data_IF_454338971640
#
_entry.id   IF_454338971640
#
_cell.length_a   1.000
_cell.length_b   1.000
_cell.length_c   1.000
_cell.angle_alpha   90.00
_cell.angle_beta   90.00
_cell.angle_gamma   90.00
#
_symmetry.space_group_name_H-M   'P 1'
#
loop_
_entity.id
_entity.type
_entity.pdbx_description
1 polymer ?
#
# COMPACT_ATOMS: atom_id res chain seq x y z
N UNK A 1 -16.29 12.50 11.02
CA UNK A 1 -16.22 11.01 10.82
C UNK A 1 -14.82 10.30 9.79
N UNK A 2 -15.16 9.31 10.47
CA UNK A 2 -13.95 8.05 9.69
C UNK A 2 -14.85 7.06 9.07
N UNK A 3 -15.23 6.70 7.75
CA UNK A 3 -16.04 5.26 7.44
C UNK A 3 -15.28 4.11 8.42
N UNK A 4 -15.89 3.54 9.10
CA UNK A 4 -15.17 2.94 9.85
C UNK A 4 -15.02 1.08 9.33
N UNK A 5 -16.32 0.63 8.46
CA UNK A 5 -15.87 -0.13 7.34
C UNK A 5 -15.16 0.08 6.61
N UNK A 6 -14.85 0.67 6.06
CA UNK A 6 -13.55 1.10 4.87
C UNK A 6 -12.48 0.73 5.40
N UNK A 7 -12.33 1.49 6.37
CA UNK A 7 -11.06 1.86 7.39
C UNK A 7 -10.67 0.17 7.46
N UNK A 8 -11.42 -0.36 8.30
CA UNK A 8 -11.57 -2.00 8.84
C UNK A 8 -10.74 -2.72 7.56
N UNK A 9 -11.54 -2.99 6.27
CA UNK A 9 -11.55 -3.79 5.20
C UNK A 9 -9.57 -3.16 4.91
N UNK A 10 -9.21 -1.78 4.49
CA UNK A 10 -8.12 -1.53 4.17
C UNK A 10 -7.04 -1.61 5.19
N UNK A 11 -7.41 -2.04 6.65
CA UNK A 11 -6.46 -2.69 7.54
C UNK A 11 -5.93 -3.68 6.99
N UNK A 12 -7.14 -4.97 7.03
CA UNK A 12 -6.77 -5.68 6.75
C UNK A 12 -6.13 -6.13 5.31
N UNK A 13 -6.72 -5.44 4.34
CA UNK A 13 -5.58 -5.51 2.78
C UNK A 13 -4.21 -5.29 3.49
N UNK A 14 -3.98 -4.45 4.24
CA UNK A 14 -2.45 -4.18 4.22
C UNK A 14 -2.06 -5.16 5.17
N UNK A 15 -2.74 -5.63 6.11
CA UNK A 15 -1.57 -6.71 7.01
C UNK A 15 -1.61 -8.13 6.00
N UNK A 16 -2.44 -8.07 5.01
CA UNK A 16 -2.09 -9.34 4.08
C UNK A 16 -0.98 -9.07 2.89
N UNK A 17 -1.23 -7.76 2.01
CA UNK A 17 -0.04 -7.45 1.61
C UNK A 17 1.19 -7.03 2.14
N UNK A 18 1.50 -6.52 3.33
CA UNK A 18 2.64 -6.86 4.01
C UNK A 18 3.38 -8.33 4.20
N UNK A 19 2.53 -9.66 4.14
CA UNK A 19 2.63 -10.72 4.78
C UNK A 19 2.89 -11.29 3.10
N UNK A 20 2.42 -10.85 1.99
CA UNK A 20 2.26 -11.85 0.83
C UNK A 20 3.43 -10.83 -0.46
N UNK A 21 3.27 -9.42 -0.25
CA UNK A 21 3.86 -8.89 -1.04
C UNK A 21 5.26 -8.24 -0.98
N UNK A 22 6.64 -9.05 -1.62
CA UNK A 22 7.35 -8.64 -1.17
C UNK A 22 7.88 -6.92 -1.22
N UNK A 23 7.47 -6.41 -1.89
CA UNK A 23 7.85 -4.57 -2.04
C UNK A 23 7.37 -4.22 -0.72
N UNK A 24 5.89 -4.71 -0.34
CA UNK A 24 5.08 -3.58 1.38
C UNK A 24 6.07 -4.67 2.27
N UNK A 25 6.16 -5.68 2.09
CA UNK A 25 6.77 -6.49 3.34
C UNK A 25 8.39 -5.36 2.99
N UNK A 26 9.14 -5.48 2.68
CA UNK A 26 10.31 -4.88 2.62
C UNK A 26 10.07 -3.55 2.62
N UNK A 27 9.29 -2.94 2.03
CA UNK A 27 9.04 -1.13 2.88
C UNK A 27 8.32 -0.97 4.18
N UNK A 28 7.43 -1.99 4.66
CA UNK A 28 7.20 -2.29 5.96
C UNK A 28 8.41 -2.74 7.15
N UNK A 29 9.40 -3.31 6.90
CA UNK A 29 10.48 -4.12 7.69
C UNK A 29 11.74 -2.98 7.20
N UNK A 30 12.05 -2.33 6.43
CA UNK A 30 12.67 -1.24 6.67
C UNK A 30 12.26 0.11 7.18
N UNK A 31 10.90 0.44 6.73
CA UNK A 31 10.65 1.22 7.97
C UNK A 31 9.85 1.43 9.33
N UNK A 32 10.38 0.39 10.10
CA UNK A 32 9.51 -0.16 11.33
C UNK A 32 11.53 -0.66 11.91
N UNK A 33 12.34 -1.35 11.25
CA UNK A 33 13.81 -1.71 11.70
C UNK A 33 14.28 -1.01 11.06
N UNK A 34 14.71 -0.03 10.57
CA UNK A 34 15.83 1.01 10.42
C UNK A 34 15.35 2.05 10.45
N UNK A 35 14.38 2.61 9.94
CA UNK A 35 13.40 3.90 10.36
C UNK A 35 13.55 4.21 11.94
N UNK A 36 13.15 2.75 12.66
CA UNK A 36 12.46 3.32 13.84
C UNK A 36 10.96 3.27 14.02
N UNK A 37 10.11 3.78 12.85
CA UNK A 37 8.78 4.20 13.15
C UNK A 37 7.64 3.20 14.15
N UNK A 38 7.04 4.04 14.32
CA UNK A 38 5.91 3.21 14.76
C UNK A 38 5.32 2.57 13.71
N UNK A 39 4.94 0.85 14.75
CA UNK A 39 4.17 -0.30 13.39
C UNK A 39 2.92 0.57 12.61
N UNK A 40 2.35 1.42 13.73
CA UNK A 40 0.43 1.96 13.14
C UNK A 40 0.96 2.51 12.44
N UNK A 41 2.13 3.36 12.37
CA UNK A 41 2.21 4.37 11.26
C UNK A 41 2.35 3.86 10.10
N UNK A 42 3.48 2.90 10.09
CA UNK A 42 3.83 2.77 9.11
C UNK A 42 2.38 0.82 8.54
N UNK A 43 1.83 0.83 9.45
CA UNK A 43 0.90 -0.06 8.40
C UNK A 43 -0.44 1.20 7.96
N UNK A 44 -0.33 2.42 8.42
CA UNK A 44 -0.87 3.49 7.62
C UNK A 44 -0.64 4.05 6.48
N UNK A 45 1.12 3.99 6.31
CA UNK A 45 1.48 4.34 5.12
C UNK A 45 1.35 3.33 3.65
N UNK A 46 1.26 2.06 4.56
CA UNK A 46 1.04 0.67 3.44
C UNK A 46 -0.72 1.18 2.81
N UNK A 47 -1.34 1.20 3.90
CA UNK A 47 -3.32 1.64 3.30
C UNK A 47 -2.61 2.66 2.49
N UNK A 48 -1.86 3.68 2.42
CA UNK A 48 -2.30 4.93 1.77
C UNK A 48 -1.77 4.28 0.54
N UNK A 49 -0.55 3.55 0.86
CA UNK A 49 0.18 2.85 -0.82
C UNK A 49 -0.93 2.35 -2.34
N UNK A 50 -1.16 1.56 -1.10
CA UNK A 50 -2.66 0.62 -1.59
C UNK A 50 -3.62 1.47 -2.76
N UNK A 51 -3.75 2.93 -1.41
CA UNK A 51 -4.82 3.47 -2.20
C UNK A 51 -4.53 4.10 -3.57
N UNK A 52 -3.61 4.61 -3.38
CA UNK A 52 -2.41 5.56 -4.52
C UNK A 52 -2.43 4.68 -5.73
N UNK A 53 -2.14 3.28 -5.39
CA UNK A 53 -1.79 2.02 -6.15
C UNK A 53 -3.15 2.13 -7.32
N UNK A 54 -4.47 1.67 -6.16
CA UNK A 54 -6.07 1.55 -6.81
C UNK A 54 -6.23 2.94 -7.88
N UNK A 55 -5.91 4.22 -7.28
CA UNK A 55 -6.19 5.39 -7.97
C UNK A 55 -5.89 5.32 -9.03
N UNK A 56 -4.41 5.29 -9.13
CA UNK A 56 -3.72 5.38 -10.48
C UNK A 56 -4.37 4.69 -11.57
N UNK A 57 -4.67 3.07 -11.22
CA UNK A 57 -5.45 2.58 -12.13
C UNK A 57 -6.51 2.98 -12.59
N UNK A 58 -7.67 3.18 -11.94
CA UNK A 58 -8.78 3.68 -12.21
C UNK A 58 -8.38 4.88 -12.62
N UNK A 59 -7.98 5.90 -12.50
CA UNK A 59 -7.67 7.24 -13.27
C UNK A 59 -7.50 6.74 -14.53
N UNK A 60 -6.75 5.68 -14.59
CA UNK A 60 -5.77 5.76 -15.88
C UNK A 60 -6.38 4.38 -16.87
N UNK A 61 -7.86 4.29 -16.18
CA UNK A 61 -8.60 2.87 -16.94
C UNK A 61 -7.99 1.21 -17.68
N UNK A 62 -6.52 1.40 -16.68
CA UNK A 62 -6.14 0.33 -17.08
C UNK A 62 -6.07 -0.81 -15.60
N UNK A 63 -5.52 -1.94 -15.58
CA UNK A 63 -5.16 -3.07 -14.72
C UNK A 63 -4.01 -2.83 -14.49
N UNK A 64 -3.66 -3.05 -12.88
CA UNK A 64 -2.48 -3.47 -12.13
C UNK A 64 -1.28 -4.16 -12.72
N UNK A 65 0.08 -3.58 -13.21
CA UNK A 65 1.35 -3.93 -13.61
C UNK A 65 1.79 -4.18 -12.75
N UNK A 66 2.64 -5.44 -12.43
CA UNK A 66 3.87 -5.11 -11.56
C UNK A 66 5.05 -4.61 -11.81
N UNK A 67 5.71 -4.49 -13.39
CA UNK A 67 6.53 -3.72 -13.76
C UNK A 67 6.42 -2.67 -14.76
N UNK A 68 5.15 -1.60 -14.07
CA UNK A 68 4.90 -0.41 -14.59
C UNK A 68 5.51 0.16 -15.48
N UNK A 69 6.30 0.11 -16.65
CA UNK A 69 6.95 0.66 -17.93
C UNK A 69 5.90 2.26 -18.43
N UNK A 70 6.48 3.31 -17.92
CA UNK A 70 5.65 4.70 -18.75
C UNK A 70 6.11 4.80 -19.59
N UNK A 71 5.28 4.30 -20.67
CA UNK A 71 5.76 4.78 -22.21
C UNK A 71 5.62 6.34 -22.04
N UNK A 72 7.57 6.91 -22.30
CA UNK A 72 7.29 8.15 -22.56
C UNK A 72 6.92 8.79 -24.17
N UNK A 73 6.13 8.91 -24.37
CA UNK A 73 5.44 9.13 -25.81
C UNK A 73 5.77 10.62 -25.73
#
# INVERSE_FOLDING_TARGET
>A
MANKKVKTLLHLAALVAIQHNPELRNYYERKVNEEKKNKMSVINAVRNKLILRVFACVKQDRKYEKNYLKLVV
#
